data_IF_215399304780
#
_entry.id   IF_215399304780
#
_cell.length_a   1.000
_cell.length_b   1.000
_cell.length_c   1.000
_cell.angle_alpha   90.00
_cell.angle_beta   90.00
_cell.angle_gamma   90.00
#
_symmetry.space_group_name_H-M   'P 1'
#
loop_
_entity.id
_entity.type
_entity.pdbx_description
1 polymer ?
#
# COMPACT_ATOMS: atom_id res chain seq x y z
N UNK A 1 -0.63 -38.98 0.77
CA UNK A 1 -2.00 -38.05 0.97
C UNK A 1 -1.86 -37.41 -0.35
N UNK A 2 -3.08 -37.18 -1.05
CA UNK A 2 -3.52 -36.28 -1.93
C UNK A 2 -4.18 -35.33 -1.48
N UNK A 3 -3.67 -34.15 -1.33
CA UNK A 3 -4.43 -33.02 -0.62
C UNK A 3 -5.39 -32.26 -1.41
N UNK A 4 -6.88 -32.40 -0.78
CA UNK A 4 -7.82 -32.38 -0.92
C UNK A 4 -8.22 -30.56 -0.84
N UNK A 5 -9.04 -30.33 -2.47
CA UNK A 5 -8.66 -29.11 -2.50
C UNK A 5 -10.19 -27.94 -1.99
N UNK A 6 -10.23 -28.48 -0.50
CA UNK A 6 -11.34 -27.86 0.23
C UNK A 6 -10.64 -27.15 1.73
N UNK A 7 -9.22 -27.05 1.82
CA UNK A 7 -8.58 -26.19 2.92
C UNK A 7 -9.49 -24.61 2.46
N UNK A 8 -10.04 -23.96 3.41
CA UNK A 8 -9.85 -22.62 3.16
C UNK A 8 -8.56 -21.39 3.00
N UNK A 9 -8.70 -20.42 1.93
CA UNK A 9 -7.08 -19.94 1.38
C UNK A 9 -7.04 -19.10 2.93
N UNK A 10 -5.61 -19.57 3.46
CA UNK A 10 -5.17 -19.11 4.33
C UNK A 10 -4.95 -17.48 4.44
N UNK A 11 -4.74 -16.42 5.29
CA UNK A 11 -4.98 -14.96 5.77
C UNK A 11 -4.11 -14.46 4.25
N UNK A 12 -2.96 -14.71 3.90
CA UNK A 12 -1.95 -14.53 3.21
C UNK A 12 -2.51 -14.74 1.88
N UNK A 13 -3.39 -15.96 1.29
CA UNK A 13 -4.09 -15.72 -0.16
C UNK A 13 -5.32 -14.78 -0.23
N UNK A 14 -5.70 -14.91 0.94
CA UNK A 14 -6.87 -13.73 0.93
C UNK A 14 -6.28 -12.61 0.49
N UNK A 15 -5.78 -12.02 1.63
CA UNK A 15 -4.88 -10.84 0.87
C UNK A 15 -4.29 -10.25 -0.47
N UNK A 16 -3.76 -11.70 -0.67
CA UNK A 16 -2.93 -11.23 -2.32
C UNK A 16 -4.02 -11.63 -3.61
N UNK A 17 -5.34 -12.26 -2.93
CA UNK A 17 -6.48 -12.56 -3.37
C UNK A 17 -7.41 -10.81 -3.83
N UNK A 18 -7.62 -10.38 -3.05
CA UNK A 18 -8.41 -8.47 -2.78
C UNK A 18 -7.25 -8.00 -3.15
N UNK A 19 -6.04 -8.33 -2.87
CA UNK A 19 -5.11 -7.16 -4.19
C UNK A 19 -5.14 -7.83 -5.62
N UNK A 20 -5.45 -8.61 -6.00
CA UNK A 20 -5.97 -9.25 -7.01
C UNK A 20 -6.99 -9.17 -8.01
N UNK A 21 -8.08 -8.73 -6.89
CA UNK A 21 -9.59 -8.86 -7.63
C UNK A 21 -8.85 -8.01 -9.28
N UNK A 22 -9.67 -8.51 -10.23
CA UNK A 22 -9.24 -7.23 -11.22
C UNK A 22 -10.26 -6.54 -11.44
N UNK A 23 -9.85 -5.12 -10.95
CA UNK A 23 -10.74 -4.06 -11.55
C UNK A 23 -11.44 -4.27 -13.09
N UNK A 24 -12.60 -3.87 -13.01
CA UNK A 24 -13.20 -3.99 -14.53
C UNK A 24 -12.17 -3.67 -15.60
N UNK A 25 -11.68 -4.36 -16.46
CA UNK A 25 -10.50 -4.10 -17.37
C UNK A 25 -11.33 -2.87 -18.14
N UNK A 26 -12.44 -2.60 -17.95
CA UNK A 26 -12.71 -1.14 -18.96
C UNK A 26 -12.82 -0.11 -17.88
N UNK A 27 -12.76 -0.38 -16.65
CA UNK A 27 -12.36 0.88 -15.53
C UNK A 27 -10.89 1.43 -15.35
N UNK A 28 -10.27 0.04 -15.45
CA UNK A 28 -8.79 -0.18 -15.30
C UNK A 28 -8.14 0.83 -16.86
N UNK A 29 -8.78 0.64 -17.95
CA UNK A 29 -8.54 1.44 -19.19
C UNK A 29 -8.64 3.06 -19.24
N UNK A 30 -9.61 3.25 -18.36
CA UNK A 30 -10.03 4.81 -18.36
C UNK A 30 -9.18 5.72 -17.15
N UNK A 31 -8.72 4.85 -16.06
CA UNK A 31 -8.02 5.46 -15.47
C UNK A 31 -6.60 6.42 -16.19
N UNK A 32 -6.41 7.55 -15.81
CA UNK A 32 -5.44 8.23 -16.24
C UNK A 32 -4.39 7.81 -15.67
N UNK A 33 -2.78 7.66 -16.34
CA UNK A 33 -1.41 7.48 -15.93
C UNK A 33 -1.01 8.20 -15.45
N UNK A 34 -1.11 9.72 -16.14
CA UNK A 34 0.03 10.59 -15.46
C UNK A 34 -0.82 11.49 -15.21
N UNK A 35 0.16 12.35 -14.31
CA UNK A 35 -0.67 13.91 -13.74
C UNK A 35 -1.62 14.71 -15.15
N UNK A 36 -0.80 14.41 -16.29
CA UNK A 36 -1.02 15.41 -16.96
C UNK A 36 -2.81 14.50 -17.34
N UNK A 37 -3.24 13.84 -17.44
CA UNK A 37 -4.62 13.48 -17.84
C UNK A 37 -5.09 13.73 -16.20
N UNK A 38 -5.14 13.81 -15.39
CA UNK A 38 -5.86 13.96 -14.33
C UNK A 38 -6.56 15.07 -14.27
N UNK A 39 -7.75 14.99 -14.37
CA UNK A 39 -8.65 15.99 -14.02
C UNK A 39 -8.93 16.86 -12.24
N UNK A 40 -9.00 17.86 -12.43
CA UNK A 40 -9.22 18.19 -10.78
C UNK A 40 -8.21 18.42 -10.10
N UNK A 41 -8.13 18.72 -8.62
CA UNK A 41 -7.19 19.04 -7.58
C UNK A 41 -6.15 19.65 -7.90
N UNK A 42 -5.89 20.34 -8.45
CA UNK A 42 -4.61 21.12 -8.95
C UNK A 42 -3.75 21.46 -8.85
N UNK A 43 -3.96 21.81 -7.41
CA UNK A 43 -2.71 22.12 -6.24
C UNK A 43 -2.63 21.00 -5.24
N UNK A 44 -3.40 20.19 -5.20
CA UNK A 44 -2.93 18.87 -4.88
C UNK A 44 -1.41 18.32 -5.95
N UNK A 45 -2.66 18.09 -7.17
CA UNK A 45 -1.55 17.66 -8.59
C UNK A 45 -0.25 18.51 -8.24
N UNK A 46 0.34 19.94 -8.21
CA UNK A 46 1.30 20.42 -8.36
C UNK A 46 1.97 20.32 -6.94
N UNK A 47 1.41 20.18 -6.11
CA UNK A 47 2.52 19.55 -4.92
C UNK A 47 2.95 18.48 -5.25
N UNK A 48 2.53 17.27 -5.74
CA UNK A 48 2.94 16.02 -5.84
C UNK A 48 3.41 16.10 -6.67
N UNK A 49 4.04 16.82 -8.28
CA UNK A 49 4.69 16.91 -8.85
C UNK A 49 5.98 17.62 -8.47
N UNK A 50 5.87 18.06 -7.54
CA UNK A 50 7.18 18.68 -7.17
C UNK A 50 7.97 18.21 -6.20
N UNK A 51 6.98 16.76 -5.69
CA UNK A 51 7.76 16.03 -4.79
C UNK A 51 8.20 14.96 -5.30
N UNK A 52 7.57 14.53 -6.68
CA UNK A 52 8.33 13.58 -7.47
C UNK A 52 9.29 14.17 -8.33
N UNK A 53 9.47 15.14 -8.70
CA UNK A 53 10.58 15.59 -9.31
C UNK A 53 11.72 15.77 -8.68
N UNK A 54 11.99 16.19 -7.30
CA UNK A 54 12.46 16.29 -6.51
C UNK A 54 13.05 15.09 -5.99
N UNK A 55 12.18 14.17 -5.59
CA UNK A 55 12.60 12.57 -5.29
C UNK A 55 13.91 11.86 -6.72
N UNK A 56 13.15 12.17 -7.76
CA UNK A 56 13.76 11.66 -8.90
C UNK A 56 14.86 12.45 -9.28
N UNK A 57 15.08 13.68 -8.94
CA UNK A 57 16.39 14.32 -8.95
C UNK A 57 17.43 13.61 -8.00
N UNK A 58 17.22 13.48 -6.86
CA UNK A 58 17.88 12.97 -5.97
C UNK A 58 18.06 11.59 -5.75
N UNK A 59 17.36 10.77 -6.96
CA UNK A 59 17.09 9.14 -6.63
C UNK A 59 17.01 8.88 -5.65
N UNK A 60 16.02 9.27 -4.73
CA UNK A 60 15.47 9.04 -3.36
C UNK A 60 14.07 8.81 -3.74
N UNK A 61 13.58 7.35 -3.04
CA UNK A 61 12.28 7.35 -2.86
C UNK A 61 11.53 8.29 -2.39
N UNK A 62 9.79 8.47 -2.62
CA UNK A 62 9.28 9.19 -2.30
C UNK A 62 9.04 9.33 -0.85
N UNK A 63 8.81 10.56 -0.06
CA UNK A 63 8.43 10.48 1.24
C UNK A 63 7.18 9.45 1.29
N UNK A 64 6.62 9.81 2.91
CA UNK A 64 5.45 9.38 2.97
C UNK A 64 4.43 10.31 2.81
N UNK A 65 3.22 9.89 2.30
CA UNK A 65 2.29 10.77 1.83
C UNK A 65 0.58 10.74 2.37
N UNK A 66 0.06 11.69 3.10
CA UNK A 66 -1.23 11.01 3.49
C UNK A 66 -2.02 12.23 2.05
N UNK A 67 -3.24 11.93 1.28
CA UNK A 67 -4.39 11.79 0.98
C UNK A 67 -5.61 11.57 1.54
N UNK A 68 -5.64 13.23 2.22
CA UNK A 68 -7.07 13.47 2.71
C UNK A 68 -8.17 14.27 1.81
N UNK A 69 -9.10 13.48 1.88
CA UNK A 69 -9.98 14.04 1.32
C UNK A 69 -11.28 12.97 1.40
N UNK A 70 -12.86 13.39 1.16
CA UNK A 70 -14.04 12.70 0.62
C UNK A 70 -13.77 11.79 -0.73
N UNK A 71 -14.45 10.41 -0.80
CA UNK A 71 -14.49 9.44 -1.47
C UNK A 71 -14.87 10.01 -3.00
N UNK A 72 -14.04 9.70 -3.96
CA UNK A 72 -14.55 9.90 -5.30
C UNK A 72 -13.62 11.12 -5.66
N UNK A 73 -12.81 11.91 -5.03
CA UNK A 73 -11.81 12.58 -5.35
C UNK A 73 -10.84 12.12 -5.85
N UNK A 74 -10.25 10.87 -6.62
CA UNK A 74 -8.99 10.13 -6.90
C UNK A 74 -7.93 10.07 -6.25
N UNK A 75 -8.05 9.62 -5.14
CA UNK A 75 -7.04 9.16 -4.14
C UNK A 75 -6.45 7.65 -4.93
N UNK A 76 -6.83 7.18 -4.83
CA UNK A 76 -6.54 5.86 -5.48
C UNK A 76 -5.41 5.78 -6.98
N UNK A 77 -6.21 7.04 -8.05
CA UNK A 77 -5.75 7.09 -9.05
C UNK A 77 -4.52 8.22 -8.90
N UNK A 78 -4.42 8.95 -7.76
CA UNK A 78 -2.81 9.45 -7.73
C UNK A 78 -2.27 8.57 -7.46
N UNK A 79 -2.44 7.62 -6.30
CA UNK A 79 -1.54 6.33 -5.58
C UNK A 79 -0.84 6.04 -6.90
N UNK A 80 -1.42 5.17 -7.86
CA UNK A 80 -1.31 4.88 -9.23
C UNK A 80 0.07 5.31 -10.02
N UNK A 81 -0.61 6.78 -10.33
CA UNK A 81 0.43 8.29 -10.86
C UNK A 81 1.41 8.12 -10.55
N UNK A 82 1.29 8.38 -9.06
CA UNK A 82 2.86 8.36 -8.49
C UNK A 82 3.53 7.56 -8.42
N UNK A 83 3.32 5.91 -8.63
CA UNK A 83 4.05 4.99 -9.01
C UNK A 83 4.35 5.11 -10.49
N UNK A 84 3.76 5.50 -11.01
CA UNK A 84 4.01 5.14 -12.43
C UNK A 84 5.12 6.46 -12.69
N UNK A 85 5.24 7.57 -12.47
CA UNK A 85 5.43 8.67 -12.73
C UNK A 85 7.15 8.27 -11.64
N UNK A 86 6.92 7.69 -10.64
CA UNK A 86 8.23 7.48 -9.99
C UNK A 86 9.14 5.90 -10.41
N UNK A 87 8.11 5.52 -11.42
CA UNK A 87 8.34 3.87 -12.48
C UNK A 87 8.80 2.99 -11.27
N UNK A 88 7.83 3.06 -10.44
CA UNK A 88 8.14 1.77 -9.34
C UNK A 88 6.46 1.11 -9.06
N UNK A 89 6.48 0.28 -8.47
CA UNK A 89 5.29 -0.83 -8.34
C UNK A 89 4.50 -0.24 -7.19
N UNK A 90 2.88 0.06 -6.92
CA UNK A 90 2.19 0.29 -6.31
C UNK A 90 1.40 -0.73 -5.82
N UNK A 91 1.47 -1.53 -4.41
CA UNK A 91 0.44 -2.17 -3.69
C UNK A 91 -0.37 -1.22 -3.15
N UNK A 92 -1.47 -2.19 -3.17
CA UNK A 92 -2.86 -1.15 -2.97
C UNK A 92 -3.29 -2.09 -1.74
N UNK A 93 -4.03 -1.49 -0.51
CA UNK A 93 -4.66 -2.54 0.07
C UNK A 93 -5.43 -1.36 1.08
N UNK A 94 -6.09 -1.65 1.92
CA UNK A 94 -7.23 -1.21 2.89
C UNK A 94 -7.12 -1.25 4.42
N UNK A 95 -7.21 -0.65 5.13
CA UNK A 95 -7.44 -0.36 6.29
C UNK A 95 -8.34 -1.76 7.11
N UNK A 96 -9.31 -1.66 6.68
CA UNK A 96 -10.45 -2.87 7.15
C UNK A 96 -9.29 -4.05 6.85
N UNK A 97 -8.79 -4.33 6.01
CA UNK A 97 -8.37 -5.81 5.53
C UNK A 97 -6.82 -5.96 6.29
N UNK A 98 -6.01 -5.18 6.78
CA UNK A 98 -5.10 -5.32 7.66
C UNK A 98 -5.83 -5.64 9.00
N UNK A 99 -5.52 -6.84 9.54
CA UNK A 99 -6.33 -7.07 10.60
C UNK A 99 -5.32 -7.03 12.25
N UNK A 100 -4.28 -7.33 11.87
CA UNK A 100 -2.89 -7.91 12.87
C UNK A 100 -1.85 -7.45 11.96
N UNK A 101 -0.74 -7.29 13.39
CA UNK A 101 0.57 -6.70 13.01
C UNK A 101 0.87 -7.53 11.78
N UNK A 102 0.76 -8.84 11.86
CA UNK A 102 1.30 -9.94 10.95
C UNK A 102 1.31 -9.62 9.62
N UNK A 103 -0.06 -9.10 9.16
CA UNK A 103 -0.59 -8.99 7.55
C UNK A 103 0.17 -8.09 7.15
N UNK A 104 0.37 -6.51 8.00
CA UNK A 104 1.16 -5.21 7.73
C UNK A 104 2.75 -5.77 7.43
N UNK A 105 3.27 -7.07 8.16
CA UNK A 105 4.69 -7.33 7.78
C UNK A 105 4.64 -8.28 6.83
N UNK A 106 3.71 -9.11 6.61
CA UNK A 106 3.50 -9.94 5.07
C UNK A 106 3.67 -8.70 4.03
N UNK A 107 2.47 -7.78 3.95
CA UNK A 107 2.63 -6.49 3.37
C UNK A 107 3.95 -5.89 2.85
N UNK A 108 4.53 -5.08 4.21
CA UNK A 108 5.74 -4.74 3.60
C UNK A 108 6.92 -5.12 3.17
N UNK A 109 7.43 -6.52 3.74
CA UNK A 109 8.42 -7.35 2.89
C UNK A 109 7.98 -7.92 1.54
N UNK A 110 6.65 -8.12 0.93
CA UNK A 110 7.04 -8.09 -0.06
C UNK A 110 7.38 -6.58 -1.21
N UNK A 111 7.79 -5.61 -0.45
CA UNK A 111 7.70 -4.39 -1.08
C UNK A 111 9.44 -4.36 -1.56
N UNK A 112 9.89 -3.83 -2.73
CA UNK A 112 11.02 -3.89 -2.85
C UNK A 112 10.91 -2.42 -2.67
N UNK A 113 12.85 -2.22 -3.21
CA UNK A 113 13.51 -0.57 -3.04
C UNK A 113 13.01 0.44 -3.72
N UNK A 114 12.23 1.54 -3.44
CA UNK A 114 11.50 2.68 -3.96
C UNK A 114 10.05 1.88 -4.34
N UNK A 115 9.04 1.05 -3.93
CA UNK A 115 7.93 0.64 -4.34
C UNK A 115 6.77 1.16 -3.36
N UNK A 116 5.65 1.56 -3.83
CA UNK A 116 4.64 2.23 -2.95
C UNK A 116 3.46 1.66 -2.28
N UNK A 117 3.65 1.07 -1.12
CA UNK A 117 2.32 0.61 -0.41
C UNK A 117 1.15 2.07 -0.06
N UNK A 118 -0.32 1.98 -0.68
CA UNK A 118 -1.29 2.73 -0.53
C UNK A 118 -1.97 1.66 0.06
N UNK A 119 -2.18 2.63 1.27
CA UNK A 119 -3.33 1.97 2.59
C UNK A 119 -4.62 2.92 2.16
N UNK A 120 -5.97 2.39 1.51
CA UNK A 120 -7.00 3.18 1.80
C UNK A 120 -7.87 3.14 2.75
N UNK A 121 -8.58 4.21 3.38
CA UNK A 121 -9.16 3.92 4.90
C UNK A 121 -8.21 4.27 5.61
N UNK A 122 -6.79 4.86 5.48
CA UNK A 122 -6.26 3.89 6.70
C UNK A 122 -6.77 4.56 7.98
N UNK A 123 -7.76 5.26 8.37
CA UNK A 123 -8.30 5.68 9.57
C UNK A 123 -9.43 4.13 10.46
N UNK A 124 -9.22 2.97 9.65
CA UNK A 124 -9.45 2.14 9.86
C UNK A 124 -9.31 1.20 9.99
N UNK A 125 -7.44 1.29 10.80
CA UNK A 125 -6.88 0.10 10.93
C UNK A 125 -6.79 -0.11 12.38
N UNK A 126 -6.53 -1.04 12.99
CA UNK A 126 -6.51 -1.51 14.21
C UNK A 126 -5.38 -1.03 14.86
N UNK A 127 -5.52 0.00 16.24
CA UNK A 127 -4.98 0.43 16.69
C UNK A 127 -3.34 0.02 17.17
N UNK A 128 -3.03 -1.61 17.38
CA UNK A 128 -2.40 -2.15 17.30
C UNK A 128 -1.24 -2.23 16.18
N UNK A 129 -1.80 -2.08 15.15
CA UNK A 129 -2.03 -2.23 13.49
C UNK A 129 -0.62 -0.64 13.23
N UNK A 130 -1.64 0.36 13.37
CA UNK A 130 -1.24 1.66 13.40
C UNK A 130 0.48 1.92 14.33
N UNK A 131 0.26 1.49 15.12
CA UNK A 131 1.51 1.01 16.01
C UNK A 131 3.07 0.73 15.36
N UNK A 132 2.45 -0.14 14.77
CA UNK A 132 3.88 -1.32 14.47
C UNK A 132 3.81 -0.25 12.57
N UNK A 133 2.86 0.49 12.29
CA UNK A 133 3.06 1.12 10.70
C UNK A 133 3.87 2.51 11.10
N UNK A 134 4.05 3.09 12.48
CA UNK A 134 4.58 3.99 12.69
C UNK A 134 6.22 3.52 13.19
N UNK A 135 6.24 2.53 13.81
CA UNK A 135 7.35 1.99 13.95
C UNK A 135 8.65 1.79 12.12
N UNK A 136 7.46 1.29 11.43
CA UNK A 136 7.95 1.17 10.18
C UNK A 136 8.25 2.17 8.83
N UNK A 137 7.63 3.39 9.46
CA UNK A 137 7.80 4.41 8.73
C UNK A 137 8.50 5.46 9.52
N UNK A 138 9.26 4.94 10.58
CA UNK A 138 10.51 6.24 11.24
C UNK A 138 11.43 5.40 11.97
N UNK A 139 11.40 4.08 11.60
CA UNK A 139 12.91 3.56 11.99
C UNK A 139 13.00 2.36 11.08
N UNK A 140 12.18 2.31 10.01
CA UNK A 140 12.04 1.50 9.03
C UNK A 140 12.45 -0.44 9.16
N UNK A 141 11.76 -0.47 10.44
CA UNK A 141 12.02 -1.41 11.14
C UNK A 141 10.64 -2.26 11.73
N UNK A 142 10.20 -3.24 11.83
CA UNK A 142 9.10 -3.54 12.28
C UNK A 142 9.37 -5.33 12.89
N UNK A 143 9.16 -5.09 14.43
CA UNK A 143 9.35 -6.25 15.38
C UNK A 143 8.25 -6.54 15.39
N UNK A 144 7.92 -7.71 14.92
CA UNK A 144 6.36 -8.82 15.25
C UNK A 144 6.79 -10.27 15.59
N UNK A 145 6.04 -10.08 16.86
CA UNK A 145 5.99 -11.56 17.56
C UNK A 145 5.82 -12.66 17.03
N UNK A 146 6.16 -13.53 16.19
CA UNK A 146 5.19 -14.39 15.39
C UNK A 146 4.42 -15.51 16.23
N UNK A 147 5.37 -16.18 17.44
CA UNK A 147 4.72 -17.03 18.16
C UNK A 147 4.80 -16.85 19.80
N UNK A 148 3.33 -16.86 20.58
CA UNK A 148 3.74 -16.81 21.98
C UNK A 148 4.06 -17.90 22.75
N UNK A 149 5.36 -17.88 23.68
CA UNK A 149 5.60 -18.97 23.87
C UNK A 149 7.30 -18.85 24.22
N UNK A 150 8.05 -20.06 24.36
CA UNK A 150 8.99 -20.27 25.14
C UNK A 150 9.88 -20.03 23.90
N UNK A 151 9.23 -20.47 22.16
CA UNK A 151 10.13 -20.58 21.23
C UNK A 151 9.48 -19.01 20.18
N UNK A 152 8.90 -18.04 21.14
CA UNK A 152 8.42 -17.10 20.18
C UNK A 152 9.68 -16.37 19.29
N UNK A 153 9.74 -15.75 18.09
CA UNK A 153 10.73 -15.29 17.24
C UNK A 153 10.30 -13.93 17.06
N UNK A 154 11.67 -12.87 16.90
CA UNK A 154 11.00 -11.74 15.84
C UNK A 154 11.29 -11.19 14.60
N UNK A 155 10.47 -10.96 13.81
CA UNK A 155 11.11 -10.11 12.87
C UNK A 155 11.35 -8.90 12.28
#
# INVERSE_FOLDING_TARGET
>A
MPFSPEDPPTGSEFIAQSLAEPENPAEAALRPLSFDDFAGQDKTVERLKVMVGAARDRNDPLNHILLSGPPGLGKTTLSLILGNEMGKQVSITSGPVIDKPADLAGLLTNLQEGDLLFIDEIHRLPKTVEEYLYSAMEDFRIDIMIDQGPNARSV
#
